data_IF_301304793862
#
_entry.id   IF_301304793862
#
_cell.length_a   1.000
_cell.length_b   1.000
_cell.length_c   1.000
_cell.angle_alpha   90.00
_cell.angle_beta   90.00
_cell.angle_gamma   90.00
#
_symmetry.space_group_name_H-M   'P 1'
#
loop_
_entity.id
_entity.type
_entity.pdbx_description
1 polymer ?
#
# COMPACT_ATOMS: atom_id res chain seq x y z
N UNK A 1 -14.67 0.24 -11.37
CA UNK A 1 -15.33 -0.60 -11.15
C UNK A 1 -14.99 -1.79 -9.44
N UNK A 2 -16.16 -2.28 -9.03
CA UNK A 2 -16.05 -3.04 -7.93
C UNK A 2 -15.00 -4.38 -8.77
N UNK A 3 -13.68 -4.79 -7.63
CA UNK A 3 -13.21 -6.31 -7.71
C UNK A 3 -13.88 -7.09 -6.65
N UNK A 4 -13.84 -8.56 -7.00
CA UNK A 4 -13.31 -9.65 -6.29
C UNK A 4 -12.93 -9.00 -4.98
N UNK A 5 -13.26 -9.78 -4.29
CA UNK A 5 -12.12 -9.86 -2.74
C UNK A 5 -11.33 -11.00 -2.72
N UNK A 6 -10.09 -10.43 -2.71
CA UNK A 6 -8.67 -11.42 -2.97
C UNK A 6 -8.13 -11.18 -1.47
N UNK A 7 -7.99 -12.56 -1.11
CA UNK A 7 -6.98 -12.68 0.04
C UNK A 7 -5.81 -12.77 0.08
N UNK A 8 -4.77 -11.51 0.32
CA UNK A 8 -3.80 -11.78 0.34
C UNK A 8 -2.76 -12.55 1.34
N UNK A 9 -2.75 -12.37 2.31
CA UNK A 9 -2.05 -13.24 3.31
C UNK A 9 -2.64 -13.40 4.76
N UNK A 10 -2.46 -14.35 5.61
CA UNK A 10 -2.32 -14.29 7.28
C UNK A 10 -2.02 -13.13 7.48
N UNK A 11 -2.64 -12.89 8.83
CA UNK A 11 -2.22 -11.31 9.69
C UNK A 11 -1.13 -11.96 10.54
N UNK A 12 -1.17 -13.03 10.95
CA UNK A 12 0.21 -13.50 11.83
C UNK A 12 1.36 -13.37 11.26
N UNK A 13 1.04 -13.17 9.45
CA UNK A 13 2.55 -13.45 8.97
C UNK A 13 3.02 -12.12 8.73
N UNK A 14 2.53 -11.02 9.08
CA UNK A 14 3.32 -10.15 8.82
C UNK A 14 2.87 -8.81 10.48
N UNK A 15 4.14 -8.79 10.50
CA UNK A 15 4.21 -8.41 11.91
C UNK A 15 3.93 -6.51 11.68
N UNK A 16 3.64 -5.93 12.75
CA UNK A 16 3.20 -4.88 13.24
C UNK A 16 4.51 -4.10 12.53
N UNK A 17 4.13 -2.86 11.78
CA UNK A 17 5.70 -2.24 11.21
C UNK A 17 5.86 -3.19 10.01
N UNK A 18 5.88 -4.22 9.59
CA UNK A 18 5.91 -5.00 8.55
C UNK A 18 5.30 -4.08 7.04
N UNK A 19 6.20 -4.75 5.82
CA UNK A 19 5.08 -4.76 4.45
C UNK A 19 5.04 -5.93 4.48
N UNK A 20 3.89 -6.21 3.39
CA UNK A 20 3.99 -7.19 2.33
C UNK A 20 3.66 -6.66 0.97
N UNK A 21 4.39 -7.52 -0.23
CA UNK A 21 4.26 -6.69 -1.71
C UNK A 21 3.06 -8.37 -2.03
N UNK A 22 2.08 -7.56 -2.98
CA UNK A 22 1.09 -8.51 -2.95
C UNK A 22 0.81 -7.91 -4.83
N UNK A 23 -0.30 -8.84 -5.09
CA UNK A 23 -0.74 -8.02 -6.87
C UNK A 23 -2.33 -7.62 -6.57
N UNK A 24 -2.59 -6.53 -6.90
CA UNK A 24 -4.25 -5.60 -7.01
C UNK A 24 -4.07 -4.98 -7.60
N UNK A 25 -5.42 -4.63 -8.56
CA UNK A 25 -6.55 -5.04 -8.37
C UNK A 25 -6.20 -6.75 -9.88
N UNK A 26 -4.92 -6.64 -10.50
CA UNK A 26 -4.94 -7.74 -11.44
C UNK A 26 -3.15 -8.31 -11.05
N UNK A 27 -3.17 -9.15 -11.29
CA UNK A 27 -1.43 -10.14 -11.28
C UNK A 27 -0.41 -9.02 -11.77
N UNK A 28 -0.80 -7.75 -12.92
CA UNK A 28 0.47 -7.04 -12.89
C UNK A 28 0.31 -5.51 -12.34
N UNK A 29 -0.56 -5.40 -11.53
CA UNK A 29 -0.44 -4.33 -10.25
C UNK A 29 -0.19 -4.85 -9.16
N UNK A 30 1.49 -4.41 -8.96
CA UNK A 30 1.96 -4.55 -7.74
C UNK A 30 1.35 -3.69 -6.79
N UNK A 31 1.26 -3.83 -5.36
CA UNK A 31 0.58 -3.41 -4.20
C UNK A 31 1.45 -3.79 -2.95
N UNK A 32 1.56 -3.04 -2.08
CA UNK A 32 1.90 -3.04 -0.89
C UNK A 32 1.23 -2.55 0.20
N UNK A 33 1.35 -3.51 1.19
CA UNK A 33 0.24 -3.21 2.45
C UNK A 33 1.43 -3.08 3.51
N UNK A 34 0.76 -2.28 4.75
CA UNK A 34 1.50 -2.04 5.58
C UNK A 34 0.80 -2.45 7.06
N UNK A 35 1.02 -3.27 7.78
CA UNK A 35 0.23 -3.41 9.41
C UNK A 35 0.67 -2.41 10.45
N UNK A 36 -0.06 -1.21 10.74
CA UNK A 36 0.13 -0.21 11.30
C UNK A 36 0.40 -0.41 12.70
N UNK A 37 -1.26 -1.50 13.08
CA UNK A 37 -1.32 -1.81 14.47
C UNK A 37 -1.93 -3.19 14.65
N UNK A 38 -2.23 -3.85 15.69
CA UNK A 38 -2.50 -4.81 16.01
C UNK A 38 -3.74 -5.45 14.77
N UNK A 39 -5.21 -4.38 14.16
CA UNK A 39 -6.02 -4.96 13.60
C UNK A 39 -6.15 -3.58 12.87
N UNK A 40 -4.95 -2.84 12.58
CA UNK A 40 -5.24 -1.90 11.17
C UNK A 40 -4.03 -2.36 10.41
N UNK A 41 -4.35 -2.08 9.34
CA UNK A 41 -3.84 -2.15 7.93
C UNK A 41 -4.20 -1.03 7.38
N UNK A 42 -3.15 -0.70 6.40
CA UNK A 42 -3.15 -0.11 4.65
C UNK A 42 -2.77 -0.54 3.65
N UNK A 43 -2.81 -0.55 2.57
CA UNK A 43 -2.45 -1.09 1.31
C UNK A 43 -2.72 -0.08 0.41
N UNK A 44 -1.45 0.11 -0.56
CA UNK A 44 -1.64 1.42 -1.66
C UNK A 44 -1.00 0.45 -2.70
N UNK A 45 -0.99 0.95 -4.22
CA UNK A 45 -0.47 1.02 -5.56
C UNK A 45 0.92 1.04 -5.30
N UNK A 46 1.86 -0.02 -5.63
CA UNK A 46 3.60 0.26 -5.46
C UNK A 46 3.73 1.46 -6.49
N UNK A 47 2.77 1.42 -7.40
CA UNK A 47 3.73 2.52 -8.33
C UNK A 47 2.96 3.98 -7.96
N UNK A 48 4.23 4.49 -7.71
CA UNK A 48 4.48 6.36 -8.16
C UNK A 48 3.68 6.54 -8.50
N UNK A 49 2.82 8.04 -8.61
CA UNK A 49 2.04 8.74 -9.40
C UNK A 49 3.08 10.09 -10.63
N UNK A 50 4.64 9.86 -10.12
CA UNK A 50 5.12 10.54 -10.75
C UNK A 50 5.53 10.14 -11.95
N UNK A 51 6.17 9.19 -12.08
CA UNK A 51 7.11 8.22 -13.16
C UNK A 51 6.60 6.31 -13.36
N UNK A 52 6.03 6.29 -12.38
CA UNK A 52 5.35 4.68 -11.84
C UNK A 52 6.41 4.18 -11.58
N UNK A 53 7.67 4.18 -10.91
CA UNK A 53 8.67 3.72 -10.45
C UNK A 53 7.94 3.17 -8.54
N UNK A 54 8.35 2.25 -8.34
CA UNK A 54 8.34 1.04 -7.12
C UNK A 54 8.52 1.89 -6.26
N UNK A 55 7.33 2.13 -5.19
CA UNK A 55 7.06 2.61 -3.90
C UNK A 55 7.63 1.61 -2.83
N UNK A 56 8.15 2.20 -1.95
CA UNK A 56 8.45 1.12 -0.13
C UNK A 56 8.38 2.26 0.58
N UNK A 57 8.42 1.22 2.08
CA UNK A 57 7.87 2.05 3.12
C UNK A 57 9.43 2.15 3.92
N UNK A 58 9.55 3.60 4.37
CA UNK A 58 10.82 3.62 4.99
C UNK A 58 10.51 3.76 6.42
N UNK A 59 10.85 2.96 7.26
CA UNK A 59 9.92 2.75 8.71
C UNK A 59 10.66 3.88 9.50
N UNK A 60 11.85 3.94 9.51
CA UNK A 60 12.60 5.22 10.68
C UNK A 60 12.22 6.33 9.95
N UNK A 61 11.69 6.87 8.77
CA UNK A 61 11.05 8.41 8.71
C UNK A 61 9.64 8.08 8.58
N UNK A 62 8.74 6.94 8.81
CA UNK A 62 7.37 6.92 8.76
C UNK A 62 6.66 7.28 7.34
N UNK A 63 7.21 6.77 5.98
CA UNK A 63 6.70 7.35 5.54
C UNK A 63 6.80 6.48 3.83
N UNK A 64 6.05 6.82 2.98
CA UNK A 64 6.28 5.67 1.75
C UNK A 64 7.24 6.75 0.93
N UNK A 65 8.53 5.91 0.45
CA UNK A 65 9.24 6.61 -0.45
C UNK A 65 9.47 5.77 -2.15
N UNK A 66 9.47 6.98 -3.05
CA UNK A 66 9.84 6.55 -4.20
C UNK A 66 11.31 7.05 -4.43
N UNK A 67 11.74 6.44 -4.97
CA UNK A 67 13.42 6.76 -5.06
C UNK A 67 13.46 7.43 -6.44
N UNK A 68 13.05 6.99 -7.16
CA UNK A 68 13.39 7.71 -8.49
C UNK A 68 13.34 9.42 -8.45
N UNK A 69 12.46 10.13 -7.76
CA UNK A 69 12.71 11.81 -7.87
C UNK A 69 12.66 12.06 -6.43
N UNK A 70 12.76 11.12 -5.41
CA UNK A 70 12.32 11.65 -3.89
C UNK A 70 11.17 12.48 -3.74
N UNK A 71 10.34 11.08 -4.16
CA UNK A 71 8.40 11.21 -3.62
C UNK A 71 8.21 10.88 -2.56
N UNK A 72 7.55 11.79 -1.69
CA UNK A 72 7.32 10.79 -0.07
C UNK A 72 5.47 10.62 -0.01
N UNK A 73 5.04 9.93 0.54
CA UNK A 73 3.78 9.85 1.09
C UNK A 73 3.73 9.35 2.10
N UNK A 74 2.06 9.38 2.35
CA UNK A 74 2.16 9.49 4.11
C UNK A 74 1.19 8.47 4.43
N UNK A 75 2.26 7.98 5.01
CA UNK A 75 1.41 6.69 5.61
C UNK A 75 0.17 5.61 5.41
N UNK A 76 -0.91 6.36 6.48
CA UNK A 76 -2.08 5.98 5.97
C UNK A 76 -2.96 6.55 5.32
N UNK A 77 -2.62 7.94 4.77
CA UNK A 77 -3.79 7.84 3.42
C UNK A 77 -2.93 8.31 2.06
N UNK A 78 -1.54 7.52 2.10
CA UNK A 78 -0.92 7.84 0.83
C UNK A 78 -0.95 9.55 0.10
N UNK A 79 -1.16 10.64 0.86
CA UNK A 79 -0.86 11.84 0.38
C UNK A 79 0.24 12.12 0.22
N UNK A 80 0.52 13.05 -0.61
CA UNK A 80 1.69 13.48 -1.14
C UNK A 80 2.63 14.25 0.15
N UNK A 81 3.67 13.91 0.58
CA UNK A 81 4.26 14.89 1.30
C UNK A 81 4.67 15.95 0.87
N UNK A 82 5.89 15.62 -0.07
CA UNK A 82 6.76 16.23 -0.69
C UNK A 82 7.48 15.53 -2.06
N UNK A 83 8.20 16.54 -3.02
CA UNK A 83 8.60 15.77 -3.96
C UNK A 83 7.41 16.31 -5.26
N UNK A 84 8.04 15.66 -6.50
CA UNK A 84 6.91 15.70 -7.50
C UNK A 84 5.44 14.62 -7.62
N UNK A 85 5.76 14.02 -6.97
CA UNK A 85 4.54 13.74 -7.35
C UNK A 85 3.22 14.53 -7.50
N UNK A 86 2.11 13.88 -8.65
CA UNK A 86 1.29 15.17 -8.60
C UNK A 86 0.03 14.56 -7.70
N UNK A 87 -0.08 13.35 -7.18
CA UNK A 87 -1.28 12.99 -6.56
C UNK A 87 -0.99 11.96 -5.44
N UNK A 88 -1.93 11.73 -5.20
CA UNK A 88 -1.79 10.48 -3.80
C UNK A 88 -1.60 9.55 -4.45
N UNK A 89 -1.25 8.28 -4.07
CA UNK A 89 -1.13 6.73 -4.24
C UNK A 89 -2.13 6.28 -4.09
N UNK A 90 -2.66 5.44 -5.53
CA UNK A 90 -3.62 5.01 -5.40
C UNK A 90 -3.95 4.00 -4.20
N UNK A 91 -5.18 3.73 -3.63
CA UNK A 91 -5.39 3.29 -2.80
C UNK A 91 -5.92 1.33 -2.71
N UNK A 92 -5.72 0.68 -2.11
CA UNK A 92 -6.78 -0.41 -1.84
C UNK A 92 -7.56 -0.62 -0.26
N UNK A 93 -8.61 -1.02 -0.54
CA UNK A 93 -9.42 -1.34 0.77
C UNK A 93 -8.73 -2.28 1.39
N UNK A 94 -8.58 -2.80 2.69
CA UNK A 94 -8.16 -3.50 3.11
C UNK A 94 -8.71 -4.01 4.51
N UNK A 95 -9.11 -4.87 5.36
CA UNK A 95 -9.49 -5.36 6.10
C UNK A 95 -9.05 -6.81 6.55
N UNK A 96 -9.12 -7.00 7.84
CA UNK A 96 -8.49 -8.31 8.77
C UNK A 96 -10.13 -8.69 8.84
N UNK A 97 -9.91 -10.12 8.20
CA UNK A 97 -11.26 -11.23 8.72
C UNK A 97 -10.86 -12.87 8.78
N UNK A 98 -11.51 -13.11 10.00
CA UNK A 98 -10.99 -14.03 10.73
C UNK A 98 -9.62 -14.95 10.28
N UNK A 99 -8.52 -13.71 10.74
CA UNK A 99 -7.02 -13.55 10.55
C UNK A 99 -6.56 -13.24 9.11
N UNK A 100 -7.42 -13.28 8.16
CA UNK A 100 -6.74 -13.25 7.01
C UNK A 100 -6.71 -11.44 6.01
N UNK A 101 -5.84 -10.54 5.54
CA UNK A 101 -5.92 -9.61 5.42
C UNK A 101 -6.64 -10.11 4.19
N UNK A 102 -7.92 -9.16 3.76
CA UNK A 102 -8.26 -9.17 2.33
C UNK A 102 -8.34 -7.91 1.75
N UNK A 103 -7.77 -7.85 0.15
CA UNK A 103 -7.98 -6.91 -0.46
C UNK A 103 -9.46 -6.62 -1.52
N UNK A 104 -10.23 -5.80 -1.31
CA UNK A 104 -11.77 -5.40 -1.04
C UNK A 104 -12.09 -4.37 -2.35
N UNK A 105 -11.16 -3.74 -2.81
CA UNK A 105 -11.39 -2.76 -3.62
C UNK A 105 -10.09 -1.37 -3.69
N UNK A 106 -10.29 -1.20 -5.30
CA UNK A 106 -9.13 -0.17 -5.74
C UNK A 106 -9.38 1.14 -6.18
N UNK A 107 -9.48 2.17 -5.60
CA UNK A 107 -9.50 3.68 -5.70
C UNK A 107 -8.18 4.68 -6.23
N UNK A 108 -8.64 4.57 -7.73
CA UNK A 108 -6.66 5.44 -7.96
C UNK A 108 -6.95 6.55 -8.03
#
# INVERSE_FOLDING_TARGET
GQRAAKATRQSGDVAVGDTYVFRYPTDADAAILLRIADREVVAFSQKCTHLGCVVYFEAEEDRWHCPCHEGNFEPRTGEVISGPPPRALGRIDVEIRDDTIWALGYQP
#
